data_IF_630083964514
#
_entry.id   IF_630083964514
#
_cell.length_a   1.000
_cell.length_b   1.000
_cell.length_c   1.000
_cell.angle_alpha   90.00
_cell.angle_beta   90.00
_cell.angle_gamma   90.00
#
_symmetry.space_group_name_H-M   'P 1'
#
loop_
_entity.id
_entity.type
_entity.pdbx_description
1 polymer ?
#
# COMPACT_ATOMS: atom_id res chain seq x y z
N UNK A 1 24.58 -35.29 -30.98
CA UNK A 1 23.88 -36.62 -30.45
C UNK A 1 22.43 -36.44 -29.34
N UNK A 2 21.47 -37.26 -30.29
CA UNK A 2 20.44 -36.93 -30.44
C UNK A 2 19.76 -37.81 -29.00
N UNK A 3 19.10 -36.98 -27.89
CA UNK A 3 18.68 -37.01 -26.58
C UNK A 3 16.99 -37.38 -27.38
N UNK A 4 16.31 -38.18 -27.40
CA UNK A 4 14.75 -38.58 -27.45
C UNK A 4 14.97 -39.17 -25.96
N UNK A 5 13.63 -38.52 -25.24
CA UNK A 5 13.33 -38.54 -24.18
C UNK A 5 11.78 -39.48 -24.63
N UNK A 6 12.28 -41.12 -24.10
CA UNK A 6 10.94 -41.78 -24.54
C UNK A 6 10.07 -42.09 -22.75
N UNK A 7 8.59 -41.63 -22.92
CA UNK A 7 7.42 -41.81 -21.49
C UNK A 7 7.40 -43.57 -22.16
N UNK A 8 6.91 -44.23 -20.49
CA UNK A 8 7.15 -45.19 -20.13
C UNK A 8 6.19 -46.19 -20.65
N UNK A 9 5.09 -45.85 -21.49
CA UNK A 9 4.47 -46.69 -22.49
C UNK A 9 4.26 -46.87 -23.87
N UNK A 10 5.77 -46.69 -24.40
CA UNK A 10 6.28 -47.16 -25.41
C UNK A 10 5.77 -46.06 -27.05
N UNK A 11 4.74 -45.36 -26.49
CA UNK A 11 3.88 -44.83 -27.93
C UNK A 11 4.55 -43.43 -28.24
N UNK A 12 5.25 -42.85 -29.36
CA UNK A 12 5.62 -41.56 -29.81
C UNK A 12 4.80 -40.19 -29.65
N UNK A 13 5.16 -39.63 -29.03
CA UNK A 13 4.40 -38.37 -28.52
C UNK A 13 4.17 -37.69 -29.69
N UNK A 14 3.15 -37.30 -29.71
CA UNK A 14 2.43 -36.47 -30.72
C UNK A 14 3.04 -35.02 -30.79
N UNK A 15 3.71 -33.85 -32.26
CA UNK A 15 3.72 -32.90 -31.26
C UNK A 15 2.78 -31.99 -31.36
N UNK A 16 2.71 -31.13 -30.51
CA UNK A 16 1.72 -29.83 -30.30
C UNK A 16 1.76 -28.93 -31.34
N UNK A 17 0.80 -28.99 -32.31
CA UNK A 17 0.47 -27.75 -33.26
C UNK A 17 0.15 -26.35 -32.40
N UNK A 18 0.94 -25.11 -32.41
CA UNK A 18 0.07 -24.48 -31.84
C UNK A 18 -1.42 -23.90 -32.65
N UNK A 19 -2.15 -23.83 -31.76
CA UNK A 19 -3.44 -23.09 -32.04
C UNK A 19 -3.08 -21.73 -32.34
N UNK A 20 -3.22 -20.95 -32.60
CA UNK A 20 -3.25 -19.78 -33.19
C UNK A 20 -4.23 -18.99 -33.74
N UNK A 21 -5.00 -18.66 -32.35
CA UNK A 21 -6.50 -17.75 -32.33
C UNK A 21 -6.16 -16.76 -32.77
N UNK A 22 -6.78 -16.13 -33.89
CA UNK A 22 -7.12 -15.01 -34.26
C UNK A 22 -7.48 -13.77 -33.84
N UNK A 23 -6.56 -13.03 -33.62
CA UNK A 23 -7.23 -11.93 -32.82
C UNK A 23 -8.20 -11.28 -34.68
N UNK A 24 -9.22 -10.95 -33.54
CA UNK A 24 -10.25 -9.79 -34.48
C UNK A 24 -9.34 -8.86 -34.40
N UNK A 25 -10.28 -7.90 -35.13
CA UNK A 25 -9.72 -6.36 -35.80
C UNK A 25 -9.71 -5.10 -34.77
N UNK A 26 -8.83 -5.01 -34.02
CA UNK A 26 -8.74 -3.62 -32.69
C UNK A 26 -8.97 -2.74 -33.78
N UNK A 27 -10.30 -2.35 -33.82
CA UNK A 27 -10.42 -0.98 -33.75
C UNK A 27 -9.26 -0.13 -33.67
N UNK A 28 -8.53 1.61 -34.23
CA UNK A 28 -8.03 2.03 -33.96
C UNK A 28 -9.01 3.11 -32.86
N UNK A 29 -8.13 3.33 -31.38
CA UNK A 29 -8.35 4.52 -30.74
C UNK A 29 -8.30 6.01 -31.35
N UNK A 30 -9.28 6.39 -31.84
CA UNK A 30 -9.52 7.54 -32.25
C UNK A 30 -8.14 8.88 -31.70
N UNK A 31 -7.42 9.14 -31.84
CA UNK A 31 -6.55 10.65 -30.88
C UNK A 31 -7.19 11.54 -31.26
N UNK A 32 -8.26 11.59 -31.22
CA UNK A 32 -8.60 13.19 -31.21
C UNK A 32 -9.80 13.66 -30.49
N UNK A 33 -9.76 13.19 -29.04
CA UNK A 33 -10.38 13.78 -27.75
C UNK A 33 -9.32 14.64 -26.76
N UNK A 34 -8.92 16.08 -27.58
CA UNK A 34 -8.63 16.72 -26.56
C UNK A 34 -8.93 16.70 -25.53
N UNK A 35 -8.26 16.32 -24.05
CA UNK A 35 -8.18 16.60 -23.03
C UNK A 35 -7.79 18.26 -22.82
N UNK A 36 -8.74 19.14 -22.77
CA UNK A 36 -8.66 20.57 -22.75
C UNK A 36 -7.65 20.89 -21.72
N UNK A 37 -6.40 21.51 -21.58
CA UNK A 37 -5.40 21.67 -20.49
C UNK A 37 -5.81 23.24 -20.19
N UNK A 38 -6.66 24.21 -20.24
CA UNK A 38 -6.71 25.29 -19.93
C UNK A 38 -8.39 25.58 -19.54
N UNK A 39 -8.08 24.69 -18.23
CA UNK A 39 -9.19 25.50 -16.97
C UNK A 39 -8.28 26.51 -16.14
N UNK A 40 -8.25 27.84 -16.36
CA UNK A 40 -7.36 29.03 -15.29
C UNK A 40 -8.12 28.61 -14.21
N UNK A 41 -7.14 28.38 -13.10
CA UNK A 41 -7.90 28.32 -12.32
C UNK A 41 -7.74 29.98 -11.61
N UNK A 42 -9.14 30.43 -11.68
CA UNK A 42 -9.43 31.72 -11.69
C UNK A 42 -9.01 31.89 -10.07
N UNK A 43 -8.16 33.06 -9.63
CA UNK A 43 -7.53 33.00 -8.42
C UNK A 43 -8.36 34.14 -7.65
N UNK A 44 -9.54 34.54 -7.92
CA UNK A 44 -10.11 35.88 -7.67
C UNK A 44 -11.66 35.31 -7.14
N UNK A 45 -11.98 34.25 -7.01
CA UNK A 45 -13.58 33.59 -6.03
C UNK A 45 -13.18 33.71 -5.11
N UNK A 46 -14.30 34.59 -4.34
CA UNK A 46 -14.49 35.00 -2.74
C UNK A 46 -15.67 33.66 -2.73
N UNK A 47 -14.95 32.39 -2.48
CA UNK A 47 -15.18 31.69 -1.59
C UNK A 47 -14.44 31.33 -0.48
N UNK A 48 -14.95 32.01 0.89
CA UNK A 48 -14.30 31.87 2.33
C UNK A 48 -14.60 30.59 2.43
N UNK A 49 -14.01 28.69 2.01
CA UNK A 49 -13.95 27.58 2.58
C UNK A 49 -13.00 28.23 4.07
N UNK A 50 -13.48 28.19 5.28
CA UNK A 50 -12.88 27.86 6.02
C UNK A 50 -12.37 26.80 6.23
N UNK A 51 -11.18 26.22 6.40
CA UNK A 51 -10.32 24.91 6.49
C UNK A 51 -11.05 24.83 7.66
N UNK A 52 -11.89 23.72 7.81
CA UNK A 52 -11.98 23.13 8.82
C UNK A 52 -10.83 22.61 9.44
N UNK A 53 -10.86 22.95 10.89
CA UNK A 53 -9.62 23.18 11.38
C UNK A 53 -9.20 21.23 11.57
N UNK A 54 -8.03 20.88 11.22
CA UNK A 54 -7.29 20.07 10.49
C UNK A 54 -7.65 18.95 11.91
N UNK A 55 -8.83 18.00 11.86
CA UNK A 55 -8.74 16.96 12.90
C UNK A 55 -8.27 15.48 12.23
N UNK A 56 -7.85 15.59 13.81
CA UNK A 56 -7.31 14.36 13.81
C UNK A 56 -7.46 13.31 14.38
N UNK A 57 -8.04 11.66 14.39
CA UNK A 57 -8.45 10.82 15.61
C UNK A 57 -7.97 9.58 15.43
N UNK A 58 -8.25 8.85 16.17
CA UNK A 58 -7.41 7.48 15.98
C UNK A 58 -8.00 6.60 16.42
N UNK A 59 -8.71 5.00 15.89
CA UNK A 59 -9.13 4.51 16.12
C UNK A 59 -8.95 2.55 16.25
N UNK A 60 -8.88 2.27 17.01
CA UNK A 60 -8.31 0.82 17.14
C UNK A 60 -9.35 -0.27 16.65
N UNK A 61 -8.95 -1.11 15.97
CA UNK A 61 -9.31 -2.31 14.89
C UNK A 61 -8.08 -3.40 15.44
N UNK A 62 -9.04 -4.65 16.06
CA UNK A 62 -8.72 -5.48 17.09
C UNK A 62 -7.13 -5.87 17.07
N UNK A 63 -6.55 -4.49 17.26
CA UNK A 63 -5.29 -4.24 17.71
C UNK A 63 -4.38 -3.47 16.66
N UNK A 64 -5.20 -2.94 15.87
CA UNK A 64 -4.74 -2.46 14.42
C UNK A 64 -5.15 -0.92 14.78
N UNK A 65 -4.09 -0.24 14.75
CA UNK A 65 -4.62 1.25 14.73
C UNK A 65 -4.47 1.71 13.07
N UNK A 66 -5.61 2.60 13.30
CA UNK A 66 -6.16 3.67 12.31
C UNK A 66 -5.94 4.91 12.81
N UNK A 67 -5.20 5.72 11.24
CA UNK A 67 -4.97 7.66 11.98
C UNK A 67 -6.14 7.64 11.02
N UNK A 68 -6.91 8.48 11.58
CA UNK A 68 -7.91 9.03 10.77
C UNK A 68 -7.61 10.91 10.83
N UNK A 69 -7.16 11.05 9.21
CA UNK A 69 -6.74 12.45 8.96
C UNK A 69 -7.39 12.48 7.50
N UNK A 70 -7.26 14.36 6.93
CA UNK A 70 -6.90 14.59 5.49
C UNK A 70 -5.92 14.33 5.16
N UNK A 71 -5.91 14.59 3.60
CA UNK A 71 -4.83 14.84 2.80
C UNK A 71 -3.85 15.64 3.40
N UNK A 72 -4.09 16.96 3.38
CA UNK A 72 -3.48 18.19 3.71
C UNK A 72 -2.74 17.44 5.15
N UNK A 73 -2.95 16.67 6.06
CA UNK A 73 -2.12 16.40 7.27
C UNK A 73 -1.15 15.42 7.08
N UNK A 74 -1.54 14.02 5.85
CA UNK A 74 -0.93 13.41 5.27
C UNK A 74 0.13 14.23 4.68
N UNK A 75 0.44 15.21 3.80
CA UNK A 75 1.16 15.88 3.25
C UNK A 75 2.16 16.44 4.60
N UNK A 76 1.45 17.41 5.22
CA UNK A 76 2.43 18.27 6.40
C UNK A 76 3.22 17.44 7.13
N UNK A 77 2.64 15.95 7.25
CA UNK A 77 3.65 14.98 7.86
C UNK A 77 4.66 14.43 7.19
N UNK A 78 4.48 14.34 5.89
CA UNK A 78 5.69 13.75 5.37
C UNK A 78 6.70 14.76 4.79
N UNK A 79 6.22 16.18 4.68
CA UNK A 79 7.04 17.91 4.44
C UNK A 79 7.67 17.71 5.52
N UNK A 80 7.68 17.77 6.64
CA UNK A 80 7.92 17.36 7.85
C UNK A 80 8.86 16.75 7.81
N UNK A 81 8.99 14.89 7.52
CA UNK A 81 9.67 13.99 7.79
C UNK A 81 11.20 14.00 6.59
N UNK A 82 10.42 14.30 5.53
CA UNK A 82 11.64 14.17 4.22
C UNK A 82 12.26 15.64 4.92
N UNK A 83 12.32 16.81 5.79
CA UNK A 83 12.91 17.47 5.97
C UNK A 83 14.24 16.81 7.18
N UNK A 84 13.36 16.24 8.13
CA UNK A 84 14.13 15.26 9.03
C UNK A 84 13.62 14.61 10.28
N UNK A 85 13.98 14.12 11.28
CA UNK A 85 13.06 13.61 12.45
C UNK A 85 13.43 12.43 12.29
N UNK A 86 12.51 11.46 12.97
CA UNK A 86 12.13 9.99 12.50
C UNK A 86 11.53 9.19 11.15
N UNK A 87 12.16 8.43 10.18
CA UNK A 87 11.49 7.75 9.46
C UNK A 87 10.03 7.41 9.71
N UNK A 88 9.45 7.15 8.83
CA UNK A 88 7.90 7.34 8.43
C UNK A 88 7.34 6.02 7.69
N UNK A 89 6.52 5.31 7.95
CA UNK A 89 5.93 4.91 7.31
C UNK A 89 4.72 4.83 6.95
N UNK A 90 3.94 5.03 5.62
CA UNK A 90 2.85 5.40 5.91
C UNK A 90 1.96 3.31 5.04
N UNK A 91 1.08 3.08 5.60
CA UNK A 91 0.58 2.08 5.27
C UNK A 91 -1.33 2.52 5.00
N UNK A 92 -2.01 1.51 3.90
CA UNK A 92 -3.26 1.59 3.93
C UNK A 92 -3.91 0.90 4.51
N UNK A 93 -4.61 0.87 5.57
CA UNK A 93 -5.89 -0.04 6.23
C UNK A 93 -7.08 -0.33 5.59
N UNK A 94 -7.61 -1.17 5.74
CA UNK A 94 -8.41 -2.39 4.97
C UNK A 94 -8.82 -3.31 5.45
N UNK A 95 -10.07 -4.47 4.73
CA UNK A 95 -10.01 -5.16 5.64
C UNK A 95 -9.21 -6.52 5.55
N UNK A 96 -8.23 -6.35 4.32
CA UNK A 96 -7.35 -7.68 4.09
C UNK A 96 -5.47 -7.24 5.02
N UNK A 97 -5.53 -5.34 5.76
CA UNK A 97 -4.45 -5.39 6.57
C UNK A 97 -5.40 -5.86 7.91
N UNK A 98 -6.51 -5.77 8.18
CA UNK A 98 -7.33 -5.72 9.59
C UNK A 98 -7.04 -7.91 9.26
N UNK A 99 -7.16 -8.20 8.15
CA UNK A 99 -6.97 -9.91 8.45
C UNK A 99 -5.61 -10.29 8.86
N UNK A 100 -4.55 -9.23 7.91
CA UNK A 100 -2.62 -9.89 8.35
C UNK A 100 -2.81 -9.45 10.11
N UNK A 101 -2.87 -8.40 10.19
CA UNK A 101 -2.07 -7.57 11.46
C UNK A 101 -3.49 -7.24 12.79
N UNK A 102 -4.59 -7.97 12.35
CA UNK A 102 -5.57 -7.65 13.48
C UNK A 102 -5.66 -8.82 14.13
N UNK A 103 -5.88 -9.07 15.54
CA UNK A 103 -6.03 -9.67 16.85
C UNK A 103 -4.55 -10.81 16.52
N UNK A 104 -5.32 -12.46 16.76
CA UNK A 104 -4.18 -13.84 16.98
C UNK A 104 -3.58 -13.62 15.88
N UNK A 105 -3.77 -13.03 14.41
CA UNK A 105 -2.95 -13.01 13.69
C UNK A 105 -1.81 -12.24 13.37
N UNK A 106 -1.92 -11.00 14.08
CA UNK A 106 -0.72 -10.13 14.69
C UNK A 106 0.84 -11.10 14.84
N UNK A 107 0.14 -11.79 15.97
CA UNK A 107 1.22 -12.80 16.76
C UNK A 107 2.08 -13.73 15.65
N UNK A 108 1.30 -14.09 14.63
CA UNK A 108 2.04 -14.96 13.64
C UNK A 108 2.90 -14.38 12.43
N UNK A 109 2.93 -13.16 12.52
CA UNK A 109 3.50 -12.33 11.49
C UNK A 109 4.17 -11.45 12.34
N UNK A 110 5.82 -12.13 12.72
CA UNK A 110 6.66 -12.21 13.71
C UNK A 110 7.29 -10.41 13.36
N UNK A 111 6.48 -9.28 13.68
CA UNK A 111 6.95 -8.13 13.39
C UNK A 111 7.91 -8.02 14.86
N UNK A 112 9.28 -7.55 14.57
CA UNK A 112 10.09 -7.74 15.73
C UNK A 112 9.72 -6.30 16.57
N UNK A 113 9.02 -6.72 17.59
CA UNK A 113 7.94 -5.25 18.14
C UNK A 113 8.53 -4.69 19.28
N UNK A 114 9.96 -4.82 19.68
CA UNK A 114 10.20 -4.68 20.60
C UNK A 114 10.41 -3.15 20.86
N UNK A 115 11.10 -2.48 19.70
CA UNK A 115 10.57 -1.30 19.53
C UNK A 115 10.71 -0.54 17.67
N UNK A 116 9.66 -0.22 17.35
CA UNK A 116 9.56 0.58 16.02
C UNK A 116 10.25 1.37 16.02
N UNK A 117 11.26 1.28 14.69
CA UNK A 117 12.07 2.52 14.41
C UNK A 117 11.60 3.07 13.57
N UNK A 118 10.44 3.01 12.94
CA UNK A 118 9.87 3.92 12.11
C UNK A 118 8.41 3.98 12.93
N UNK A 119 7.50 5.95 12.37
CA UNK A 119 6.45 5.92 12.79
C UNK A 119 6.02 5.64 11.77
N UNK A 120 4.50 5.10 12.04
CA UNK A 120 3.47 4.61 11.01
C UNK A 120 2.23 5.73 11.09
N UNK A 121 1.97 5.94 9.89
CA UNK A 121 0.77 6.74 9.72
C UNK A 121 -0.04 5.70 8.75
N UNK A 122 -1.16 5.37 9.65
CA UNK A 122 -1.88 3.99 8.99
C UNK A 122 -3.53 4.75 8.32
N UNK A 123 -3.67 4.51 7.26
CA UNK A 123 -4.70 5.78 6.70
C UNK A 123 -5.75 4.94 6.79
N UNK A 124 -7.18 5.22 6.44
CA UNK A 124 -8.28 4.60 6.22
C UNK A 124 -8.74 4.60 5.19
N UNK A 125 -8.33 3.74 4.08
CA UNK A 125 -8.33 2.97 2.62
C UNK A 125 -9.70 2.23 2.28
N UNK A 126 -10.00 1.58 3.22
CA UNK A 126 -11.35 0.46 2.55
C UNK A 126 -12.42 1.39 3.27
N UNK A 127 -14.30 1.59 2.32
CA UNK A 127 -15.28 1.96 2.77
C UNK A 127 -15.56 1.37 3.83
N UNK A 128 -15.75 -0.04 4.64
CA UNK A 128 -16.23 0.03 5.78
C UNK A 128 -15.25 0.44 6.45
N UNK A 129 -14.34 0.62 6.71
CA UNK A 129 -13.31 1.41 7.64
C UNK A 129 -13.61 2.74 7.79
N UNK A 130 -13.89 3.67 6.40
CA UNK A 130 -14.26 5.11 6.25
C UNK A 130 -15.74 4.68 7.61
N UNK A 131 -16.51 3.97 6.63
CA UNK A 131 -17.89 4.25 7.22
C UNK A 131 -17.89 3.66 8.61
N UNK A 132 -17.59 3.02 9.43
CA UNK A 132 -17.12 2.61 10.82
C UNK A 132 -16.48 3.38 11.32
N UNK A 133 -15.85 4.45 10.95
CA UNK A 133 -15.21 6.02 11.65
C UNK A 133 -16.06 7.18 11.71
N UNK A 134 -16.77 6.61 11.18
CA UNK A 134 -17.96 7.97 10.62
C UNK A 134 -18.85 7.87 11.76
N UNK A 135 -19.43 5.80 11.91
CA UNK A 135 -20.12 5.77 12.89
C UNK A 135 -19.80 6.04 14.41
N UNK A 136 -18.53 6.42 14.37
CA UNK A 136 -17.85 5.97 16.27
C UNK A 136 -17.65 7.72 16.65
N UNK A 137 -17.45 8.70 15.37
CA UNK A 137 -16.78 9.98 15.63
C UNK A 137 -17.97 10.91 15.40
N UNK A 138 -18.67 11.05 14.47
CA UNK A 138 -20.16 11.27 13.99
C UNK A 138 -19.22 12.32 13.11
N UNK A 139 -18.22 11.74 12.44
CA UNK A 139 -18.09 12.90 11.72
C UNK A 139 -17.36 12.33 9.94
N UNK A 140 -17.37 12.94 8.90
CA UNK A 140 -16.85 12.21 7.58
C UNK A 140 -16.00 12.27 7.76
N UNK A 141 -15.18 10.76 7.35
CA UNK A 141 -13.68 10.97 7.02
C UNK A 141 -13.35 10.68 5.64
N UNK A 142 -12.21 11.34 4.78
CA UNK A 142 -11.50 10.76 3.62
C UNK A 142 -11.63 9.55 3.57
N UNK A 143 -11.84 8.74 2.29
CA UNK A 143 -11.31 7.01 2.46
C UNK A 143 -10.02 7.64 1.61
N UNK A 144 -8.95 7.80 2.26
CA UNK A 144 -7.30 7.61 1.77
C UNK A 144 -6.30 6.53 1.19
N UNK A 145 -6.61 6.16 -0.37
CA UNK A 145 -6.12 4.93 -0.92
C UNK A 145 -4.55 5.59 -1.33
N UNK A 146 -3.47 4.98 -1.51
CA UNK A 146 -1.87 4.97 -1.79
C UNK A 146 -2.10 5.27 -3.14
N UNK A 147 -3.58 4.54 -4.20
CA UNK A 147 -3.42 5.16 -5.58
C UNK A 147 -3.72 6.76 -5.67
N UNK A 148 -4.15 7.37 -4.67
CA UNK A 148 -4.64 9.13 -4.54
C UNK A 148 -3.90 9.72 -4.12
N UNK A 149 -3.24 8.96 -3.15
CA UNK A 149 -1.99 9.74 -2.34
C UNK A 149 -0.74 9.89 -3.15
N UNK A 150 -0.20 8.40 -3.84
CA UNK A 150 1.09 8.47 -4.33
C UNK A 150 1.53 9.56 -5.96
N UNK A 151 0.28 9.89 -6.32
CA UNK A 151 0.81 10.90 -7.29
C UNK A 151 0.91 12.46 -6.71
N UNK A 152 0.12 12.63 -5.66
CA UNK A 152 0.68 14.06 -4.25
C UNK A 152 1.94 14.13 -3.95
N UNK A 153 1.96 12.53 -3.48
CA UNK A 153 3.87 12.56 -2.63
C UNK A 153 4.64 12.62 -3.69
N UNK A 154 4.73 11.94 -5.21
CA UNK A 154 5.39 12.23 -5.97
C UNK A 154 6.06 13.67 -6.71
N UNK A 155 4.41 14.45 -6.14
CA UNK A 155 5.49 15.87 -6.77
C UNK A 155 5.41 16.40 -5.44
N UNK A 156 5.07 16.33 -4.14
CA UNK A 156 6.26 16.50 -2.98
C UNK A 156 7.33 16.50 -2.69
N UNK A 157 7.46 15.33 -3.52
CA UNK A 157 8.97 15.10 -3.64
C UNK A 157 10.05 15.59 -4.62
N UNK A 158 9.18 15.83 -5.67
CA UNK A 158 9.65 16.61 -6.42
C UNK A 158 9.90 18.39 -6.27
N UNK A 159 8.90 18.86 -5.33
CA UNK A 159 8.91 20.12 -5.36
C UNK A 159 10.17 20.22 -3.98
N UNK A 160 10.37 19.32 -3.10
CA UNK A 160 11.60 19.48 -2.80
C UNK A 160 12.49 18.75 -2.78
N UNK A 161 13.16 18.52 -4.35
CA UNK A 161 14.66 18.14 -4.49
C UNK A 161 14.45 16.63 -3.98
N UNK A 162 13.53 15.57 -3.36
CA UNK A 162 13.97 14.63 -2.77
C UNK A 162 13.60 13.10 -3.95
N UNK A 163 14.49 12.52 -3.89
CA UNK A 163 14.48 11.31 -4.70
C UNK A 163 13.74 10.16 -4.52
N UNK A 164 13.31 9.77 -5.31
CA UNK A 164 12.09 8.75 -5.11
C UNK A 164 12.51 7.21 -5.44
N UNK A 165 12.61 5.89 -4.73
CA UNK A 165 13.03 4.67 -5.22
C UNK A 165 11.33 3.69 -5.54
N UNK A 166 11.46 2.54 -5.86
CA UNK A 166 10.45 1.59 -6.13
C UNK A 166 10.98 0.27 -6.11
N UNK A 167 10.54 -0.37 -4.94
CA UNK A 167 10.78 -1.72 -4.47
C UNK A 167 9.28 -2.32 -4.64
N UNK A 168 9.48 -3.73 -5.36
CA UNK A 168 8.11 -4.56 -5.87
C UNK A 168 7.67 -4.78 -7.71
N UNK A 169 6.61 -4.62 -7.58
CA UNK A 169 6.47 -4.71 -9.00
C UNK A 169 7.47 -6.02 -9.80
N UNK A 170 6.79 -6.36 -11.61
CA UNK A 170 8.06 -6.77 -11.67
C UNK A 170 9.05 -5.94 -13.01
N UNK A 171 9.50 -6.09 -13.89
CA UNK A 171 10.76 -5.62 -14.31
C UNK A 171 9.70 -4.65 -15.66
N UNK A 172 8.70 -5.33 -16.23
CA UNK A 172 7.77 -4.42 -17.28
C UNK A 172 7.08 -3.48 -16.47
N UNK A 173 6.11 -3.34 -15.45
CA UNK A 173 5.43 -2.75 -14.43
C UNK A 173 7.03 -1.05 -14.42
N UNK A 174 8.32 -1.42 -14.03
CA UNK A 174 9.35 -0.69 -13.80
C UNK A 174 9.42 0.07 -15.34
N UNK A 175 9.42 -0.59 -16.20
CA UNK A 175 9.46 -0.01 -17.83
C UNK A 175 8.31 0.99 -17.92
N UNK A 176 7.30 0.48 -17.65
CA UNK A 176 5.89 1.68 -17.86
C UNK A 176 5.94 2.83 -17.21
N UNK A 177 6.35 2.49 -15.83
CA UNK A 177 6.46 3.19 -14.89
C UNK A 177 7.61 4.28 -14.98
N UNK A 178 8.62 4.09 -15.63
CA UNK A 178 9.86 5.39 -16.31
C UNK A 178 9.20 6.07 -17.17
N UNK A 179 8.35 4.96 -17.77
CA UNK A 179 7.89 6.20 -19.04
C UNK A 179 6.69 7.02 -18.62
N UNK A 180 5.77 6.57 -17.98
CA UNK A 180 5.05 7.64 -17.17
C UNK A 180 5.38 8.53 -16.31
N UNK A 181 6.37 8.03 -15.29
CA UNK A 181 7.44 9.82 -14.31
C UNK A 181 8.43 9.89 -15.48
N UNK A 182 8.56 10.04 -15.90
CA UNK A 182 9.62 10.86 -17.59
C UNK A 182 8.15 11.95 -18.04
N UNK A 183 6.95 10.98 -18.01
CA UNK A 183 6.16 11.92 -18.85
C UNK A 183 5.85 13.24 -18.10
N UNK A 184 4.68 12.50 -16.65
CA UNK A 184 4.12 13.51 -15.97
C UNK A 184 4.83 13.88 -14.53
N UNK A 185 5.61 13.82 -14.50
CA UNK A 185 6.88 14.37 -13.60
C UNK A 185 8.13 14.77 -13.95
N UNK A 186 8.29 15.63 -15.05
CA UNK A 186 9.32 16.23 -15.21
C UNK A 186 10.69 16.48 -13.71
N UNK A 187 11.32 15.82 -14.23
CA UNK A 187 12.27 16.59 -12.73
C UNK A 187 12.22 16.11 -11.79
N UNK A 188 11.85 14.77 -11.59
CA UNK A 188 11.14 14.14 -10.23
C UNK A 188 12.32 12.91 -9.93
N UNK A 189 13.79 13.16 -9.25
CA UNK A 189 15.05 12.56 -9.11
C UNK A 189 13.82 10.62 -8.65
N UNK A 190 14.39 9.79 -9.39
CA UNK A 190 14.35 8.78 -9.49
C UNK A 190 15.61 7.47 -9.24
N UNK A 191 15.89 7.53 -8.38
CA UNK A 191 16.87 6.82 -7.19
C UNK A 191 17.15 5.46 -7.94
N UNK A 192 15.95 4.60 -8.23
CA UNK A 192 16.49 3.19 -8.37
C UNK A 192 14.81 2.48 -8.55
N UNK A 193 14.88 1.25 -9.43
CA UNK A 193 13.60 0.56 -9.30
C UNK A 193 14.16 -1.17 -8.96
N UNK A 194 14.14 -1.90 -7.85
CA UNK A 194 13.94 -3.25 -7.36
C UNK A 194 12.43 -3.98 -7.48
N UNK A 195 13.16 -4.99 -8.28
CA UNK A 195 11.99 -5.83 -8.69
C UNK A 195 12.22 -7.22 -8.10
N UNK A 196 12.54 -7.74 -6.95
CA UNK A 196 12.98 -8.56 -6.37
C UNK A 196 11.52 -10.05 -6.75
N UNK A 197 12.48 -11.48 -6.77
CA UNK A 197 11.41 -12.10 -6.58
C UNK A 197 11.24 -12.51 -5.35
N UNK A 198 9.53 -13.23 -4.88
CA UNK A 198 9.53 -13.59 -3.83
C UNK A 198 10.29 -14.47 -3.05
N UNK A 199 10.85 -14.91 -3.13
CA UNK A 199 12.24 -16.23 -2.58
C UNK A 199 13.47 -15.37 -2.27
N UNK A 200 13.53 -14.38 -3.09
CA UNK A 200 14.64 -13.15 -2.89
C UNK A 200 13.94 -11.98 -1.36
N UNK A 201 13.13 -11.94 -1.29
CA UNK A 201 12.00 -10.90 -0.32
C UNK A 201 11.94 -12.01 0.98
N UNK A 202 11.85 -12.92 0.60
CA UNK A 202 11.96 -14.14 1.88
C UNK A 202 12.91 -14.84 2.47
N UNK A 203 14.31 -14.26 1.78
CA UNK A 203 15.56 -14.56 2.46
C UNK A 203 15.98 -13.22 2.84
N UNK A 204 16.33 -13.48 4.01
CA UNK A 204 16.97 -12.06 5.25
C UNK A 204 18.05 -11.80 4.49
N UNK A 205 19.24 -12.50 3.94
CA UNK A 205 20.23 -12.34 3.53
C UNK A 205 19.99 -11.14 2.38
N UNK A 206 19.48 -11.92 1.22
CA UNK A 206 19.02 -10.99 0.28
C UNK A 206 18.14 -9.77 -0.32
N UNK A 207 17.00 -9.88 1.28
CA UNK A 207 16.56 -9.06 1.56
C UNK A 207 17.50 -7.74 2.05
N UNK A 208 18.40 -7.67 3.22
CA UNK A 208 19.55 -6.65 3.18
C UNK A 208 19.86 -6.52 2.21
N UNK A 209 20.75 -7.39 1.32
CA UNK A 209 21.23 -6.82 -0.02
C UNK A 209 20.51 -5.70 -0.40
N UNK A 210 18.59 -5.87 -0.90
CA UNK A 210 18.25 -5.08 -0.99
C UNK A 210 18.40 -3.33 -0.49
N UNK A 211 18.21 -3.85 0.79
CA UNK A 211 17.98 -2.41 1.47
C UNK A 211 19.53 -1.64 1.56
N UNK A 212 20.60 -2.24 1.41
CA UNK A 212 22.10 -1.62 1.19
C UNK A 212 21.80 -1.00 -0.17
N UNK A 213 21.66 -1.88 -1.43
CA UNK A 213 20.73 -1.42 -2.30
C UNK A 213 20.97 0.30 -2.76
N UNK A 214 19.08 -0.02 -1.99
CA UNK A 214 18.41 1.29 -1.92
C UNK A 214 18.85 2.43 -1.29
N UNK A 215 20.16 2.07 -0.17
CA UNK A 215 20.87 3.54 0.66
C UNK A 215 21.83 3.77 -0.39
N UNK A 216 22.49 2.82 -0.80
CA UNK A 216 23.63 3.37 -1.49
C UNK A 216 23.01 4.50 -2.98
N UNK A 217 21.86 3.99 -3.42
CA UNK A 217 21.43 4.64 -4.22
C UNK A 217 21.20 6.23 -4.25
N UNK A 218 21.03 6.48 -2.33
CA UNK A 218 20.41 7.59 -1.75
C UNK A 218 18.73 8.08 -1.75
N UNK A 219 18.17 7.09 -1.53
CA UNK A 219 16.42 7.20 -1.41
C UNK A 219 16.10 7.56 -0.60
N UNK A 220 15.63 8.87 -0.92
CA UNK A 220 14.69 9.68 0.26
C UNK A 220 13.18 9.27 0.44
N UNK A 221 12.48 8.92 -0.71
CA UNK A 221 11.42 8.05 -0.56
C UNK A 221 11.34 6.67 -0.93
N UNK A 222 10.95 6.08 -0.20
CA UNK A 222 11.11 4.29 -1.02
C UNK A 222 9.59 3.95 -1.34
N UNK A 223 8.57 3.72 -2.52
CA UNK A 223 7.38 3.24 -2.59
C UNK A 223 7.56 1.52 -2.77
N UNK A 224 6.55 0.81 -1.80
CA UNK A 224 7.15 -0.52 -1.70
C UNK A 224 6.20 -1.00 -1.57
N UNK A 225 5.68 -2.04 -2.79
CA UNK A 225 5.20 -2.73 -3.44
C UNK A 225 4.81 -4.53 -3.64
N UNK A 226 5.31 -4.80 -2.33
CA UNK A 226 5.83 -6.12 -2.27
C UNK A 226 4.90 -6.88 -2.08
N UNK A 227 3.65 -6.53 -1.85
CA UNK A 227 1.91 -6.82 -1.22
C UNK A 227 1.93 -7.06 -0.04
N UNK A 228 0.96 -7.05 0.71
CA UNK A 228 0.35 -7.60 2.32
C UNK A 228 0.65 -8.48 2.65
N UNK A 229 0.85 -9.62 3.26
CA UNK A 229 1.56 -8.36 4.77
C UNK A 229 3.55 -7.97 4.29
N UNK A 230 3.64 -8.42 3.14
CA UNK A 230 4.93 -8.55 3.26
C UNK A 230 5.81 -7.39 3.26
N UNK A 231 5.00 -6.31 2.56
CA UNK A 231 5.92 -5.15 2.01
C UNK A 231 5.94 -4.10 3.71
N UNK A 232 4.78 -4.38 4.72
CA UNK A 232 5.24 -3.68 5.87
C UNK A 232 6.19 -4.63 6.99
N UNK A 233 6.40 -5.87 6.99
CA UNK A 233 6.90 -6.89 7.08
C UNK A 233 8.57 -6.21 6.78
N UNK A 234 8.65 -6.03 5.54
CA UNK A 234 10.13 -5.37 5.09
C UNK A 234 10.15 -4.30 5.45
N UNK A 235 9.53 -3.87 5.62
CA UNK A 235 9.74 -2.12 5.74
C UNK A 235 10.23 -2.36 7.44
N UNK A 236 9.53 -2.91 8.38
CA UNK A 236 9.94 -3.52 9.71
C UNK A 236 10.86 -3.93 9.91
N UNK A 237 11.82 -4.71 9.04
CA UNK A 237 12.82 -5.44 9.19
C UNK A 237 14.14 -4.57 8.81
N UNK A 238 13.70 -4.06 7.26
CA UNK A 238 14.82 -3.80 6.81
C UNK A 238 14.92 -2.14 6.39
N UNK A 239 13.99 -1.29 7.27
CA UNK A 239 13.46 -0.11 6.61
C UNK A 239 14.73 0.93 6.68
N UNK A 240 15.28 0.72 7.89
CA UNK A 240 16.30 1.57 8.72
C UNK A 240 17.76 1.25 8.20
N UNK A 241 17.84 0.14 7.34
CA UNK A 241 19.31 -0.22 6.59
C UNK A 241 19.32 0.78 5.46
N UNK A 242 17.87 0.87 4.73
CA UNK A 242 17.87 1.71 3.62
C UNK A 242 18.28 3.35 3.64
N UNK A 243 18.02 3.84 4.75
CA UNK A 243 18.20 5.62 4.71
C UNK A 243 17.15 5.89 4.46
N UNK A 244 16.19 5.25 4.18
CA UNK A 244 15.02 6.16 3.45
C UNK A 244 14.32 7.24 4.68
N UNK A 245 13.57 8.05 4.14
CA UNK A 245 12.81 8.78 5.48
C UNK A 245 11.68 8.67 5.36
N UNK A 246 10.98 8.34 4.50
CA UNK A 246 9.34 7.65 3.98
C UNK A 246 9.64 6.97 3.15
N UNK A 247 8.63 5.73 4.01
CA UNK A 247 8.17 4.34 3.21
C UNK A 247 6.55 4.74 3.08
N UNK A 248 6.46 3.97 1.27
CA UNK A 248 5.12 4.40 1.33
C UNK A 248 4.33 2.66 1.09
N UNK A 249 3.85 2.09 1.95
CA UNK A 249 3.47 1.04 1.43
C UNK A 249 2.35 0.90 0.94
N UNK A 250 2.19 0.93 -0.52
CA UNK A 250 1.52 1.59 -1.37
C UNK A 250 0.97 0.10 -2.23
N UNK A 251 1.00 -0.91 -2.23
CA UNK A 251 1.03 -2.28 -3.05
C UNK A 251 1.05 -1.90 -4.62
N UNK A 252 -0.27 -1.85 -5.05
CA UNK A 252 -0.44 -1.33 -6.10
C UNK A 252 -0.89 -0.29 -6.86
N UNK A 253 -0.45 0.76 -6.37
CA UNK A 253 -0.05 2.10 -6.10
C UNK A 253 0.60 2.38 -7.70
N UNK A 254 1.51 1.74 -7.75
CA UNK A 254 2.94 1.64 -8.22
C UNK A 254 2.05 1.22 -10.02
N UNK A 255 1.65 0.26 -10.08
CA UNK A 255 0.63 -0.33 -11.02
C UNK A 255 -0.39 0.34 -11.75
N UNK A 256 -0.53 1.27 -10.92
CA UNK A 256 -1.92 2.03 -11.28
C UNK A 256 -1.27 3.28 -12.10
N UNK A 257 -0.01 3.55 -11.52
CA UNK A 257 0.85 4.91 -11.78
C UNK A 257 1.11 4.59 -13.34
N UNK A 258 1.97 3.14 -14.08
CA UNK A 258 2.45 2.46 -14.88
C UNK A 258 1.75 2.51 -16.26
N UNK A 259 -0.13 2.49 -15.36
CA UNK A 259 -0.67 2.21 -16.30
C UNK A 259 -1.48 0.63 -16.60
N UNK A 260 -0.52 -0.11 -16.26
CA UNK A 260 -0.47 -1.67 -16.27
C UNK A 260 -1.73 -2.35 -15.58
N UNK A 261 -2.75 -1.20 -14.39
CA UNK A 261 -4.07 -1.87 -14.19
C UNK A 261 -4.53 -0.38 -14.51
N UNK A 262 -6.37 -1.05 -15.05
CA UNK A 262 -6.78 0.05 -15.16
C UNK A 262 -7.78 0.75 -13.84
N UNK A 263 -8.07 1.70 -13.72
CA UNK A 263 -8.46 2.29 -12.13
C UNK A 263 -10.61 1.33 -12.43
N UNK A 264 -11.11 1.41 -11.66
CA UNK A 264 -12.87 1.24 -11.56
C UNK A 264 -13.28 2.33 -12.00
N UNK A 265 -13.83 2.62 -13.12
CA UNK A 265 -14.96 2.99 -13.73
C UNK A 265 -15.67 4.28 -12.29
N UNK A 266 -15.17 6.03 -12.47
CA UNK A 266 -15.00 7.29 -11.37
C UNK A 266 -16.63 6.72 -10.26
N UNK A 267 -17.75 6.13 -11.30
CA UNK A 267 -19.18 5.81 -10.71
C UNK A 267 -19.03 4.53 -9.79
N UNK A 268 -18.27 3.74 -10.18
CA UNK A 268 -17.93 2.68 -9.07
C UNK A 268 -17.19 2.69 -8.05
N UNK A 269 -15.74 3.74 -8.22
CA UNK A 269 -15.19 4.31 -7.06
C UNK A 269 -15.99 5.16 -6.13
N UNK A 270 -16.92 6.18 -6.47
CA UNK A 270 -17.57 6.66 -5.52
C UNK A 270 -18.14 5.67 -4.84
N UNK A 271 -19.15 4.61 -5.40
CA UNK A 271 -20.23 4.07 -4.69
C UNK A 271 -19.42 2.99 -3.61
N UNK A 272 -17.83 2.93 -3.84
CA UNK A 272 -17.31 1.98 -2.99
C UNK A 272 -17.26 0.73 -3.81
N UNK A 273 -17.81 0.70 -5.02
CA UNK A 273 -17.72 -0.65 -5.55
C UNK A 273 -16.04 -1.24 -6.52
N UNK A 274 -15.27 -0.41 -6.02
CA UNK A 274 -13.99 -0.67 -6.60
C UNK A 274 -13.10 -2.19 -6.52
N UNK A 275 -13.73 -2.48 -5.06
CA UNK A 275 -13.33 -4.13 -4.98
C UNK A 275 -14.09 -5.24 -5.70
N UNK A 276 -15.25 -4.99 -6.50
CA UNK A 276 -16.27 -5.67 -7.20
C UNK A 276 -15.58 -5.45 -8.68
N UNK A 277 -15.45 -4.63 -9.16
CA UNK A 277 -14.44 -4.52 -10.65
C UNK A 277 -13.67 -5.10 -10.53
N UNK A 278 -11.83 -4.88 -9.32
CA UNK A 278 -11.43 -5.97 -9.26
C UNK A 278 -11.22 -7.27 -8.92
N UNK A 279 -12.38 -7.47 -8.40
CA UNK A 279 -12.82 -9.31 -8.28
C UNK A 279 -12.74 -9.55 -9.87
N UNK A 280 -13.79 -8.47 -10.62
CA UNK A 280 -13.93 -9.44 -11.93
C UNK A 280 -13.02 -9.63 -12.40
N UNK A 281 -12.03 -8.41 -12.79
CA UNK A 281 -10.86 -8.92 -13.83
C UNK A 281 -9.87 -9.89 -13.39
N UNK A 282 -10.17 -10.05 -11.80
CA UNK A 282 -8.73 -10.44 -11.24
C UNK A 282 -9.21 -11.99 -10.08
N UNK A 283 -10.55 -12.59 -10.47
CA UNK A 283 -11.16 -13.47 -9.81
C UNK A 283 -10.17 -13.99 -9.01
N UNK A 284 -9.10 -15.37 -9.73
CA UNK A 284 -7.78 -16.03 -8.76
C UNK A 284 -7.34 -15.47 -7.59
N UNK A 285 -7.39 -14.03 -8.01
CA UNK A 285 -6.30 -13.63 -6.60
C UNK A 285 -7.04 -13.16 -5.94
N UNK A 286 -8.26 -12.55 -6.01
CA UNK A 286 -8.98 -11.74 -5.19
C UNK A 286 -10.08 -12.31 -4.60
N UNK A 287 -10.66 -13.44 -4.83
CA UNK A 287 -11.62 -14.76 -4.49
C UNK A 287 -11.04 -15.04 -3.08
N UNK A 288 -10.04 -15.53 -3.23
CA UNK A 288 -9.99 -15.32 -1.20
C UNK A 288 -9.82 -14.44 -0.17
N UNK A 289 -9.40 -13.34 -0.63
CA UNK A 289 -9.18 -12.07 -0.11
C UNK A 289 -10.42 -10.89 0.16
N UNK A 290 -11.37 -11.32 -0.64
CA UNK A 290 -12.27 -10.76 -0.43
C UNK A 290 -13.99 -11.76 0.48
N UNK A 291 -13.81 -12.86 -0.06
CA UNK A 291 -14.89 -13.89 0.08
C UNK A 291 -14.61 -14.61 1.07
N UNK A 292 -13.11 -14.84 1.49
CA UNK A 292 -12.87 -15.86 2.96
C UNK A 292 -12.63 -14.73 3.81
N UNK A 293 -11.65 -14.18 3.27
CA UNK A 293 -10.59 -13.47 4.21
C UNK A 293 -11.58 -12.30 5.20
N UNK A 294 -12.51 -11.48 3.91
CA UNK A 294 -12.96 -10.42 4.21
C UNK A 294 -14.23 -10.47 5.04
N UNK A 295 -15.12 -11.27 5.43
CA UNK A 295 -16.01 -11.81 6.43
C UNK A 295 -15.68 -11.44 7.75
N UNK A 296 -14.22 -12.45 7.99
CA UNK A 296 -13.70 -12.39 9.35
C UNK A 296 -12.85 -10.83 9.87
N UNK A 297 -12.57 -10.37 9.16
CA UNK A 297 -11.79 -8.82 8.95
C UNK A 297 -13.14 -8.00 9.56
N UNK A 298 -13.93 -8.09 8.77
CA UNK A 298 -15.21 -7.34 8.96
C UNK A 298 -16.54 -7.41 10.43
N UNK A 299 -16.20 -9.00 10.77
CA UNK A 299 -16.18 -8.88 12.36
C UNK A 299 -15.64 -8.41 13.36
N UNK A 300 -14.41 -8.44 13.25
CA UNK A 300 -13.17 -7.53 14.02
C UNK A 300 -13.54 -5.90 14.12
N UNK A 301 -14.15 -5.63 12.91
CA UNK A 301 -14.67 -4.28 12.41
C UNK A 301 -15.29 -3.36 13.35
N UNK A 302 -16.18 -4.36 13.87
CA UNK A 302 -17.39 -4.46 14.53
C UNK A 302 -16.88 -3.44 15.85
N UNK A 303 -15.89 -4.59 16.44
CA UNK A 303 -15.20 -4.45 17.81
C UNK A 303 -14.28 -2.98 17.21
N UNK A 304 -14.39 -2.19 16.85
CA UNK A 304 -13.47 -0.97 16.51
C UNK A 304 -14.28 0.22 17.71
N UNK A 305 -12.80 0.95 18.34
CA UNK A 305 -13.30 1.68 19.24
C UNK A 305 -12.25 2.63 18.80
N UNK A 306 -12.70 3.94 19.38
CA UNK A 306 -12.10 5.40 19.14
C UNK A 306 -10.74 5.60 20.30
N UNK A 307 -9.38 5.67 20.04
CA UNK A 307 -8.25 6.14 20.87
C UNK A 307 -8.16 7.20 21.15
N UNK A 308 -8.27 7.63 23.18
CA UNK A 308 -7.84 8.77 23.25
C UNK A 308 -6.72 9.20 23.38
N UNK A 309 -6.22 10.54 23.03
CA UNK A 309 -4.18 10.19 23.10
C UNK A 309 -4.12 10.74 23.95
N UNK A 310 -4.92 10.48 25.58
CA UNK A 310 -4.37 10.57 26.92
C UNK A 310 -4.31 8.92 27.74
N UNK A 311 -4.49 8.60 26.36
CA UNK A 311 -4.26 6.86 27.42
C UNK A 311 -2.76 6.52 27.02
N UNK A 312 -2.40 6.22 28.22
CA UNK A 312 -0.13 5.93 27.73
C UNK A 312 -0.42 4.44 27.72
N UNK A 313 -1.51 3.39 28.08
CA UNK A 313 -1.81 2.16 27.56
C UNK A 313 -1.64 1.45 26.26
N UNK A 314 -2.15 2.58 25.25
CA UNK A 314 -1.98 2.34 23.82
C UNK A 314 -0.69 2.04 23.42
N UNK A 315 0.19 1.35 23.65
CA UNK A 315 1.78 0.97 23.43
C UNK A 315 2.00 -0.25 24.06
N UNK A 316 1.17 -0.88 24.64
CA UNK A 316 1.85 -1.86 25.76
C UNK A 316 0.66 -3.17 25.43
N UNK A 317 1.79 -4.24 25.32
CA UNK A 317 0.87 -5.63 24.37
C UNK A 317 0.60 -5.99 25.65
N UNK A 318 -0.79 -6.33 25.10
CA UNK A 318 -1.61 -7.01 26.54
C UNK A 318 -0.74 -9.02 26.93
N UNK A 319 -0.24 -8.42 27.30
CA UNK A 319 -0.15 -9.66 27.60
C UNK A 319 1.76 -9.87 29.01
N UNK A 320 0.80 -9.86 29.91
CA UNK A 320 1.51 -10.01 31.64
C UNK A 320 1.01 -9.86 32.90
N UNK A 321 -0.20 -9.61 33.10
CA UNK A 321 -0.68 -9.24 34.19
C UNK A 321 -1.91 -10.50 34.54
N UNK A 322 -1.26 -12.07 33.95
CA UNK A 322 -1.93 -12.87 34.79
C UNK A 322 -1.51 -14.15 35.05
N UNK A 323 -0.31 -13.75 35.92
CA UNK A 323 0.97 -14.74 36.81
C UNK A 323 1.17 -14.38 37.80
N UNK A 324 1.03 -13.61 38.28
CA UNK A 324 1.32 -13.64 39.60
C UNK A 324 0.32 -13.12 41.13
N UNK A 325 -0.77 -14.47 41.10
CA UNK A 325 -1.59 -14.62 42.91
C UNK A 325 -2.01 -15.93 42.69
N UNK A 326 -1.06 -16.73 42.73
CA UNK A 326 -1.63 -18.00 43.65
C UNK A 326 0.00 -18.80 43.88
N UNK A 327 0.69 -17.99 45.16
CA UNK A 327 1.54 -18.67 45.86
C UNK A 327 1.48 -18.03 47.73
N UNK A 328 0.29 -18.21 48.18
CA UNK A 328 0.85 -17.99 49.58
C UNK A 328 -0.39 -17.86 50.51
N UNK A 329 -0.78 -19.36 50.83
CA UNK A 329 -1.84 -19.78 51.84
C UNK A 329 -1.95 -21.26 51.70
N UNK A 330 -1.34 -21.67 52.91
CA UNK A 330 -1.30 -23.38 53.25
C UNK A 330 -0.11 -23.97 53.85
#
# INVERSE_FOLDING_TARGET
>A
MNNSAIVADGRPATPLVPVSVPLGPTAPLDPTVPVDPTVPLDPTAPGSTRSAPERTARMDIAGTRVDLCGTPHVMSVVAERLSGGKPLAIGSVNLDHIHHFGGIERSRVNLPTERPTHEWLLLADGQPIVDRAQDLTGTKWPRLTGADLLPKLLELARAQGKSVGFLGGTPLVHEHLRTALARNYPGLEVSGYWAPDRSTVEDDRLADDIAEQVRAAGTDVLVVGLGKPVQEIWIERFGDDTGARVFLAFGAAADFLSGDVSRAPALMSEHGLEWLYRLVHEPRRLFRRYLVQGPEAWLRLRGAYLVSDSDPSAGRPVGDDAVTHRADRG
#
